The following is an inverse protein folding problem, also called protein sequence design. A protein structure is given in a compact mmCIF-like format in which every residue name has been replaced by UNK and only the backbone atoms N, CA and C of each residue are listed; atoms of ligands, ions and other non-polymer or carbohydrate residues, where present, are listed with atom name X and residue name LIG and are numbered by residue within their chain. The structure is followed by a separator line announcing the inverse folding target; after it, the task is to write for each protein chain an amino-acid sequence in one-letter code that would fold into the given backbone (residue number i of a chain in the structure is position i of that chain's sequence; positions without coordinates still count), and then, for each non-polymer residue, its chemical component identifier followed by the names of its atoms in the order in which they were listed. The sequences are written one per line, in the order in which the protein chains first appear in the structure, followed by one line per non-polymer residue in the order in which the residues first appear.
data_IF_791655673972
#
_entry.id   IF_791655673972
#
_cell.length_a   1.000
_cell.length_b   1.000
_cell.length_c   1.000
_cell.angle_alpha   90.00
_cell.angle_beta   90.00
_cell.angle_gamma   90.00
#
_symmetry.space_group_name_H-M   'P 1'
#
loop_
_entity.id
_entity.type
_entity.pdbx_description
1 polymer ?
#
# COMPACT_ATOMS: atom_id res chain seq x y z
N UNK A 1 -2.92 12.26 13.35
CA UNK A 1 -3.39 12.42 11.81
C UNK A 1 -5.59 12.13 11.51
N UNK A 2 -5.84 11.44 12.41
CA UNK A 2 -7.37 11.15 12.58
C UNK A 2 -7.83 12.10 13.37
N UNK A 3 -7.34 12.26 14.78
CA UNK A 3 -7.56 13.57 15.88
C UNK A 3 -7.83 14.52 15.20
N UNK A 4 -6.55 14.97 14.33
CA UNK A 4 -7.11 16.55 13.47
C UNK A 4 -7.86 16.65 12.44
N UNK A 5 -8.04 15.83 11.94
CA UNK A 5 -9.70 15.59 10.99
C UNK A 5 -10.50 15.73 12.16
N UNK A 6 -11.33 15.27 13.16
CA UNK A 6 -12.07 15.58 13.77
C UNK A 6 -12.08 17.13 14.15
N UNK A 7 -10.81 17.32 14.75
CA UNK A 7 -10.71 18.98 15.32
C UNK A 7 -10.98 19.81 14.09
N UNK A 8 -10.40 19.54 13.16
CA UNK A 8 -10.35 20.54 12.28
C UNK A 8 -11.92 20.73 11.87
N UNK A 9 -12.92 19.22 12.01
CA UNK A 9 -14.28 19.37 10.70
C UNK A 9 -14.68 20.26 12.08
N UNK A 10 -14.46 20.24 12.86
CA UNK A 10 -15.55 20.85 14.66
C UNK A 10 -15.23 22.19 14.63
N UNK A 11 -14.08 22.64 14.85
CA UNK A 11 -13.10 23.52 15.50
C UNK A 11 -12.58 24.48 14.51
N UNK A 12 -12.21 24.04 13.13
CA UNK A 12 -11.63 24.45 12.26
C UNK A 12 -11.32 26.28 11.86
N UNK A 13 -12.94 26.21 12.02
CA UNK A 13 -13.36 28.07 11.18
C UNK A 13 -13.20 28.98 12.46
N UNK A 14 -13.27 28.17 13.24
CA UNK A 14 -13.08 29.04 14.78
C UNK A 14 -11.43 29.59 15.37
N UNK A 15 -10.57 28.70 15.03
CA UNK A 15 -8.90 28.61 14.67
C UNK A 15 -8.35 30.15 13.89
N UNK A 16 -7.40 30.53 13.94
CA UNK A 16 -6.68 31.32 13.37
C UNK A 16 -6.24 30.85 11.93
N UNK A 17 -5.62 29.57 11.59
CA UNK A 17 -5.59 29.35 10.15
C UNK A 17 -6.33 27.93 10.03
N UNK A 18 -7.59 28.48 10.06
CA UNK A 18 -8.68 27.92 9.68
C UNK A 18 -8.95 26.13 9.52
N UNK A 19 -7.29 25.79 10.26
CA UNK A 19 -7.27 23.85 10.57
C UNK A 19 -6.14 23.59 10.37
N UNK A 20 -5.57 24.39 9.53
CA UNK A 20 -4.38 23.71 8.47
C UNK A 20 -3.00 23.48 9.77
N UNK A 21 -3.30 24.82 11.04
CA UNK A 21 -2.16 24.25 11.95
C UNK A 21 -2.13 23.20 12.33
N UNK A 22 -3.29 22.71 12.86
CA UNK A 22 -3.97 21.47 13.31
C UNK A 22 -3.81 20.10 12.51
N UNK A 23 -3.77 20.16 11.62
CA UNK A 23 -2.94 19.30 10.35
C UNK A 23 -2.00 19.14 10.25
N UNK A 24 -1.04 20.27 9.94
CA UNK A 24 -0.18 20.39 9.92
C UNK A 24 0.69 19.58 11.44
N UNK A 25 0.62 20.20 12.80
CA UNK A 25 1.25 19.93 13.47
C UNK A 25 0.96 18.32 13.83
N UNK A 26 -0.14 17.48 13.43
CA UNK A 26 -0.76 16.51 13.55
C UNK A 26 -0.15 15.40 12.67
N UNK A 27 0.52 16.10 11.30
CA UNK A 27 1.30 15.12 10.42
C UNK A 27 2.45 15.09 10.89
N UNK A 28 3.07 16.24 11.36
CA UNK A 28 4.34 16.58 12.02
C UNK A 28 4.95 15.67 13.30
N UNK A 29 3.74 15.38 13.80
CA UNK A 29 4.30 14.64 14.92
C UNK A 29 4.07 13.02 14.76
N UNK A 30 3.34 12.75 13.64
CA UNK A 30 3.32 11.54 13.17
C UNK A 30 4.70 11.38 12.43
N UNK A 31 5.35 12.00 12.11
CA UNK A 31 6.17 11.87 10.84
C UNK A 31 7.53 11.86 11.99
N UNK A 32 7.86 12.72 13.19
CA UNK A 32 8.54 12.12 14.40
C UNK A 32 8.78 10.86 14.96
N UNK A 33 6.96 10.71 14.73
CA UNK A 33 7.39 9.03 15.22
C UNK A 33 7.19 8.00 14.40
N UNK A 34 7.17 8.41 12.68
CA UNK A 34 7.57 7.40 12.32
C UNK A 34 9.10 7.04 12.11
N UNK A 35 9.94 8.57 12.48
CA UNK A 35 11.80 8.19 12.47
C UNK A 35 11.82 7.48 13.61
N UNK A 36 10.81 7.15 15.34
CA UNK A 36 11.56 6.93 16.32
C UNK A 36 11.11 5.64 16.08
N UNK A 37 10.17 5.36 15.26
CA UNK A 37 9.45 3.78 14.77
C UNK A 37 10.71 2.99 14.21
N UNK A 38 11.08 3.56 12.94
CA UNK A 38 12.58 3.53 12.07
C UNK A 38 13.93 3.25 13.05
N UNK A 39 14.03 4.25 13.94
CA UNK A 39 15.28 4.02 14.42
C UNK A 39 15.26 2.65 15.41
N UNK A 40 13.53 2.38 16.74
CA UNK A 40 13.32 1.73 17.15
C UNK A 40 13.08 0.03 16.69
N UNK A 41 13.08 -0.38 15.37
CA UNK A 41 13.00 -1.47 14.79
C UNK A 41 14.08 -1.55 13.76
N UNK A 42 15.18 -0.62 13.78
CA UNK A 42 17.01 -1.10 12.93
C UNK A 42 17.23 -1.72 14.77
N UNK A 43 17.03 -0.92 15.53
CA UNK A 43 17.57 -1.62 16.89
C UNK A 43 17.16 -2.67 17.41
N UNK A 44 16.06 -3.23 17.14
CA UNK A 44 15.23 -4.65 17.08
C UNK A 44 15.58 -5.41 16.13
N UNK A 45 15.96 -4.97 15.16
CA UNK A 45 16.36 -5.53 14.05
C UNK A 45 17.80 -6.28 13.82
N UNK A 46 18.77 -5.29 14.73
CA UNK A 46 20.34 -5.52 14.95
C UNK A 46 20.29 -6.23 16.17
N UNK A 47 19.45 -6.44 17.26
CA UNK A 47 19.63 -7.45 18.19
C UNK A 47 18.80 -7.83 18.53
N UNK A 48 18.18 -8.62 17.76
CA UNK A 48 17.21 -10.01 17.18
C UNK A 48 17.92 -11.28 17.17
N UNK A 49 17.87 -11.69 19.01
CA UNK A 49 17.96 -13.12 19.17
C UNK A 49 17.14 -13.89 18.91
N UNK A 50 17.64 -14.95 18.17
CA UNK A 50 16.48 -16.32 17.58
C UNK A 50 16.28 -17.28 18.59
N UNK A 51 16.29 -17.12 20.00
CA UNK A 51 16.11 -18.06 20.66
C UNK A 51 14.56 -18.08 21.07
N UNK A 52 14.06 -16.99 20.93
CA UNK A 52 12.51 -17.22 21.07
C UNK A 52 11.64 -17.25 19.88
N UNK A 53 10.75 -18.46 19.66
CA UNK A 53 9.93 -18.78 19.01
C UNK A 53 8.89 -18.08 18.23
N UNK A 54 9.34 -16.20 18.26
CA UNK A 54 8.39 -15.55 17.50
C UNK A 54 9.22 -14.98 15.95
N UNK A 55 8.84 -15.91 15.43
CA UNK A 55 8.47 -15.14 13.92
C UNK A 55 8.70 -16.60 12.72
N UNK A 56 7.69 -16.86 12.40
CA UNK A 56 7.31 -17.17 10.75
C UNK A 56 7.52 -16.24 9.62
N UNK A 57 8.51 -16.62 8.87
CA UNK A 57 8.99 -15.87 8.32
C UNK A 57 9.09 -16.21 6.49
N UNK A 58 8.40 -15.45 6.10
CA UNK A 58 8.26 -15.69 4.49
C UNK A 58 9.76 -15.07 3.87
N UNK A 59 10.78 -15.65 3.22
CA UNK A 59 11.60 -15.35 2.84
C UNK A 59 11.51 -15.22 1.49
N UNK A 60 12.05 -13.93 0.93
CA UNK A 60 11.54 -13.83 -0.49
C UNK A 60 13.15 -13.96 -1.23
N UNK A 61 13.73 -15.12 -1.86
CA UNK A 61 14.43 -15.09 -2.56
C UNK A 61 15.07 -14.21 -3.52
N UNK A 62 15.62 -12.93 -3.61
CA UNK A 62 15.59 -12.07 -4.78
C UNK A 62 16.68 -12.34 -5.57
N UNK A 63 16.97 -13.94 -6.22
CA UNK A 63 17.53 -14.82 -7.13
C UNK A 63 16.59 -15.61 -7.98
N UNK A 64 15.34 -16.27 -6.88
CA UNK A 64 14.72 -17.19 -7.54
C UNK A 64 13.53 -16.60 -7.66
N UNK A 65 13.05 -15.85 -6.68
CA UNK A 65 11.44 -15.50 -6.70
C UNK A 65 10.91 -16.52 -5.66
N UNK A 66 11.35 -17.37 -4.94
CA UNK A 66 11.10 -18.44 -3.93
C UNK A 66 10.99 -18.01 -2.87
N UNK A 67 9.30 -18.30 -2.49
CA UNK A 67 8.99 -18.11 -1.36
C UNK A 67 9.31 -19.70 -0.24
N UNK A 68 10.70 -19.67 0.74
CA UNK A 68 11.10 -20.01 1.27
C UNK A 68 10.37 -20.58 2.46
N UNK A 69 9.57 -21.41 3.36
CA UNK A 69 9.08 -21.59 4.27
C UNK A 69 9.63 -21.69 5.08
N UNK A 70 9.25 -21.66 7.12
CA UNK A 70 9.65 -21.36 7.95
C UNK A 70 11.27 -21.14 8.74
N UNK A 71 11.41 -21.01 8.80
CA UNK A 71 13.16 -20.74 8.78
C UNK A 71 13.37 -21.69 10.04
N UNK A 72 12.98 -22.74 11.04
CA UNK A 72 13.18 -23.37 12.29
C UNK A 72 14.06 -24.71 11.18
N UNK A 73 14.10 -24.63 10.03
CA UNK A 73 14.81 -25.98 9.49
C UNK A 73 16.24 -25.92 9.16
N UNK A 74 15.79 -24.73 8.57
CA UNK A 74 17.33 -24.15 7.67
C UNK A 74 18.55 -23.28 8.07
N UNK A 75 18.02 -22.88 9.44
CA UNK A 75 18.99 -22.44 10.35
C UNK A 75 19.47 -22.90 11.24
N UNK A 76 18.98 -24.25 11.36
CA UNK A 76 19.47 -25.29 12.06
C UNK A 76 20.67 -25.93 11.79
N UNK A 77 20.60 -26.04 10.47
CA UNK A 77 21.66 -26.68 9.35
C UNK A 77 22.68 -25.95 9.34
N UNK A 78 22.54 -24.46 9.16
CA UNK A 78 23.66 -23.47 9.00
C UNK A 78 24.32 -22.88 10.36
N UNK A 79 23.84 -23.54 11.44
CA UNK A 79 24.54 -23.87 12.33
C UNK A 79 25.60 -24.82 13.28
N UNK A 80 25.37 -25.71 12.46
CA UNK A 80 26.45 -26.99 12.67
C UNK A 80 27.24 -26.81 11.79
N UNK A 81 27.28 -26.31 10.81
CA UNK A 81 28.65 -26.22 9.87
C UNK A 81 29.21 -24.92 10.09
N UNK A 82 30.49 -24.67 10.90
CA UNK A 82 31.43 -23.72 11.30
C UNK A 82 31.96 -23.74 9.47
N UNK A 83 31.98 -22.26 9.34
CA UNK A 83 32.97 -21.08 9.04
C UNK A 83 33.34 -21.89 7.82
N UNK A 84 32.78 -21.14 6.62
CA UNK A 84 33.54 -20.93 5.06
C UNK A 84 32.80 -20.46 4.18
N UNK A 85 33.13 -18.88 4.12
CA UNK A 85 32.46 -18.39 2.86
C UNK A 85 31.51 -19.04 1.70
N UNK A 86 30.13 -18.20 2.07
CA UNK A 86 28.96 -18.51 0.67
C UNK A 86 28.59 -16.86 0.24
N UNK A 87 29.15 -15.88 -0.36
CA UNK A 87 27.92 -14.79 -0.14
C UNK A 87 27.79 -15.34 -1.64
N UNK A 88 26.30 -16.08 -1.31
CA UNK A 88 25.12 -15.78 -2.33
C UNK A 88 23.63 -16.18 -1.69
N UNK A 89 22.68 -15.47 -1.40
CA UNK A 89 21.76 -15.95 -0.83
C UNK A 89 21.51 -15.68 0.55
N UNK A 90 21.74 -14.67 0.61
CA UNK A 90 21.44 -14.03 2.20
C UNK A 90 20.13 -14.28 2.68
N UNK A 91 19.84 -15.15 3.04
CA UNK A 91 18.38 -15.56 3.13
C UNK A 91 18.07 -14.31 5.31
N UNK A 92 17.42 -13.02 4.68
CA UNK A 92 16.73 -12.27 5.78
C UNK A 92 15.24 -12.45 6.16
N UNK A 93 15.53 -12.87 7.71
CA UNK A 93 14.23 -13.34 8.17
C UNK A 93 13.36 -11.94 8.38
N UNK A 94 11.85 -12.12 8.31
CA UNK A 94 10.99 -11.29 8.61
C UNK A 94 10.84 -11.30 9.59
N UNK A 95 11.65 -10.09 10.23
CA UNK A 95 11.71 -9.32 11.13
C UNK A 95 10.14 -8.25 11.40
N UNK A 96 9.08 -8.85 11.74
CA UNK A 96 8.03 -7.66 12.30
C UNK A 96 7.81 -8.26 13.34
N UNK A 97 7.23 -6.63 14.24
CA UNK A 97 6.46 -6.85 15.49
C UNK A 97 4.71 -6.75 15.47
N UNK A 98 4.66 -8.01 15.67
CA UNK A 98 2.81 -8.11 15.69
C UNK A 98 2.43 -7.36 17.25
N UNK A 99 1.31 -6.83 16.94
CA UNK A 99 0.56 -6.44 18.30
C UNK A 99 -0.79 -6.61 17.82
N UNK A 100 -1.64 -7.51 18.36
CA UNK A 100 -2.99 -7.84 17.98
C UNK A 100 -3.91 -7.98 19.35
N UNK A 101 -5.18 -6.74 19.21
CA UNK A 101 -6.11 -7.10 20.82
C UNK A 101 -7.43 -7.66 19.59
N UNK A 102 -7.98 -8.73 20.37
CA UNK A 102 -8.79 -9.52 19.79
C UNK A 102 -10.26 -8.16 19.92
N UNK A 103 -10.72 -8.23 19.32
CA UNK A 103 -12.27 -7.36 19.42
C UNK A 103 -13.37 -7.88 19.16
N UNK A 104 -13.57 -8.84 18.45
CA UNK A 104 -14.89 -9.93 18.62
C UNK A 104 -14.64 -11.08 18.34
N UNK A 105 -14.76 -12.01 19.18
CA UNK A 105 -14.84 -13.92 18.43
C UNK A 105 -16.34 -14.26 18.72
N UNK A 106 -16.71 -14.39 17.20
CA UNK A 106 -17.70 -15.37 17.08
C UNK A 106 -17.55 -16.39 16.01
N UNK A 107 -18.41 -17.91 16.78
CA UNK A 107 -18.54 -18.95 16.04
C UNK A 107 -17.06 -19.66 15.51
N UNK A 108 -16.19 -19.64 16.22
CA UNK A 108 -15.06 -20.01 16.10
C UNK A 108 -14.14 -18.93 15.17
N UNK A 109 -14.52 -17.82 14.89
CA UNK A 109 -13.67 -16.99 13.87
C UNK A 109 -13.66 -15.71 15.29
N UNK A 110 -12.05 -15.23 15.28
CA UNK A 110 -11.44 -14.17 15.39
C UNK A 110 -11.40 -12.53 14.85
N UNK A 111 -11.95 -11.80 15.19
CA UNK A 111 -11.64 -10.75 14.59
C UNK A 111 -10.58 -9.80 15.68
N UNK A 112 -9.36 -10.19 15.16
CA UNK A 112 -8.53 -8.73 15.57
C UNK A 112 -8.45 -7.22 15.19
N UNK A 113 -8.13 -6.72 16.28
CA UNK A 113 -8.05 -4.98 15.46
C UNK A 113 -5.79 -4.77 16.14
N UNK A 114 -5.12 -5.03 14.82
CA UNK A 114 -4.11 -5.09 15.49
C UNK A 114 -2.77 -4.27 14.86
N UNK A 115 -1.55 -4.10 14.87
CA UNK A 115 -0.85 -3.32 14.38
C UNK A 115 0.28 -4.12 13.82
N UNK A 116 0.75 -4.32 12.69
CA UNK A 116 1.84 -5.02 11.74
C UNK A 116 2.91 -4.22 11.86
N UNK A 117 4.46 -4.18 12.14
CA UNK A 117 5.61 -3.05 11.84
C UNK A 117 6.52 -4.00 11.46
N UNK A 118 6.36 -3.72 10.37
CA UNK A 118 7.64 -4.60 9.66
C UNK A 118 8.53 -3.68 8.85
N UNK A 119 9.66 -4.20 8.29
CA UNK A 119 10.47 -3.27 7.18
C UNK A 119 9.81 -2.65 6.55
N UNK A 120 8.81 -2.96 5.22
CA UNK A 120 7.90 -2.79 4.67
C UNK A 120 7.24 -1.44 5.24
N UNK A 121 6.16 -1.89 6.79
CA UNK A 121 5.60 -0.58 7.41
C UNK A 121 6.54 0.19 7.67
N UNK A 122 7.73 0.27 8.19
CA UNK A 122 8.15 1.28 8.30
C UNK A 122 9.02 1.97 6.95
N UNK A 123 9.35 1.52 6.16
CA UNK A 123 9.41 2.54 4.92
C UNK A 123 8.37 2.89 4.68
N UNK A 124 7.16 2.88 4.58
CA UNK A 124 5.65 3.17 4.19
C UNK A 124 5.12 4.48 5.08
N UNK A 125 5.36 4.06 6.09
CA UNK A 125 5.02 5.18 7.76
C UNK A 125 6.13 6.54 7.43
N UNK A 126 7.32 6.32 6.85
CA UNK A 126 8.65 7.25 6.67
C UNK A 126 7.62 8.12 5.57
N UNK A 127 7.41 7.63 4.11
CA UNK A 127 6.93 7.90 2.85
C UNK A 127 6.04 8.54 3.17
N UNK A 128 4.88 8.14 3.57
CA UNK A 128 3.34 8.76 3.79
C UNK A 128 3.87 9.84 4.76
N UNK A 129 4.35 10.22 5.90
CA UNK A 129 4.27 11.45 6.84
C UNK A 129 5.25 12.19 6.40
N UNK A 130 6.46 11.80 6.04
CA UNK A 130 7.18 13.28 4.64
C UNK A 130 6.51 13.48 3.55
N UNK A 131 5.78 13.17 2.85
CA UNK A 131 5.13 13.24 1.53
C UNK A 131 4.04 14.44 2.12
N UNK A 132 3.00 13.80 3.05
CA UNK A 132 1.92 14.22 3.40
C UNK A 132 2.12 15.29 4.37
N UNK A 133 3.23 15.73 4.70
CA UNK A 133 3.83 16.79 5.71
C UNK A 133 4.00 18.07 4.68
N UNK A 134 4.57 17.85 3.54
CA UNK A 134 5.37 18.56 2.60
C UNK A 134 4.20 18.86 1.71
N UNK A 135 3.10 18.16 1.82
CA UNK A 135 1.89 18.68 0.63
C UNK A 135 0.78 19.63 1.82
N UNK A 136 1.22 19.43 3.25
CA UNK A 136 0.20 20.08 4.06
C UNK A 136 0.16 21.59 3.84
N UNK A 137 1.87 21.65 4.29
CA UNK A 137 2.72 22.57 4.12
C UNK A 137 2.62 23.74 2.51
N UNK A 138 2.36 22.88 1.64
CA UNK A 138 2.23 23.49 0.33
C UNK A 138 1.04 23.99 0.18
N UNK A 139 -0.39 23.20 0.97
CA UNK A 139 -1.03 23.81 0.21
C UNK A 139 -1.64 24.78 1.42
N UNK A 140 -1.60 25.24 1.96
CA UNK A 140 -1.16 26.48 2.77
C UNK A 140 -1.10 28.10 2.24
N UNK A 141 -0.24 27.82 1.50
CA UNK A 141 -0.47 28.70 -0.15
C UNK A 141 -1.22 28.72 -1.23
N UNK A 142 -0.99 27.16 -1.94
CA UNK A 142 -1.96 26.87 -2.96
C UNK A 142 -3.30 27.08 -3.30
N UNK A 143 -4.08 26.71 -1.75
CA UNK A 143 -5.41 26.90 -1.40
C UNK A 143 -5.96 28.04 -0.76
N UNK A 144 -5.02 28.84 -0.47
CA UNK A 144 -5.22 30.33 0.23
C UNK A 144 -6.53 30.83 -0.48
N UNK A 145 -7.25 31.69 0.46
CA UNK A 145 -8.67 32.17 -0.59
C UNK A 145 -9.84 31.11 -0.80
N UNK A 146 -9.56 30.27 -0.54
CA UNK A 146 -10.06 28.98 -1.10
C UNK A 146 -11.65 28.92 0.27
N UNK A 147 -12.87 29.43 -0.67
CA UNK A 147 -13.74 28.86 0.52
C UNK A 147 -14.00 28.02 1.15
N UNK A 148 -13.69 26.61 0.69
CA UNK A 148 -13.57 25.20 1.25
C UNK A 148 -12.12 24.79 2.02
N UNK A 149 -11.40 26.17 2.35
CA UNK A 149 -10.14 25.56 3.17
C UNK A 149 -9.88 24.72 4.32
N UNK A 150 -10.81 25.06 5.13
CA UNK A 150 -11.24 24.09 6.64
C UNK A 150 -11.35 22.83 6.35
N UNK A 151 -12.23 22.71 5.00
CA UNK A 151 -12.46 20.85 4.59
C UNK A 151 -11.47 20.77 3.57
N UNK A 152 -10.80 20.79 2.97
CA UNK A 152 -9.58 20.33 2.60
C UNK A 152 -8.69 20.14 3.43
N UNK A 153 -8.28 21.01 4.29
CA UNK A 153 -7.38 19.93 5.05
C UNK A 153 -7.84 18.86 6.15
N UNK A 154 -9.05 19.46 6.46
CA UNK A 154 -10.13 18.59 7.28
C UNK A 154 -9.43 16.48 6.39
N UNK A 155 -9.71 16.46 4.81
CA UNK A 155 -9.63 15.69 4.12
C UNK A 155 -8.30 15.18 4.16
N UNK A 156 -7.31 16.03 3.73
CA UNK A 156 -6.39 15.93 3.51
C UNK A 156 -5.45 14.84 5.01
N UNK A 157 -6.20 15.56 6.03
CA UNK A 157 -5.46 15.26 7.42
C UNK A 157 -6.34 13.41 7.61
N UNK A 158 -6.93 13.43 7.05
CA UNK A 158 -7.79 11.81 7.27
C UNK A 158 -7.43 11.28 5.68
N UNK A 159 -7.73 11.87 4.90
CA UNK A 159 -6.63 10.58 4.19
C UNK A 159 -5.09 10.34 4.45
N UNK A 160 -4.28 11.28 4.98
CA UNK A 160 -3.48 10.62 5.67
C UNK A 160 -3.58 9.70 7.20
N UNK A 161 -3.82 10.08 7.85
CA UNK A 161 -4.36 9.20 8.54
C UNK A 161 -4.98 7.45 8.11
N UNK A 162 -6.02 7.62 7.10
CA UNK A 162 -6.50 6.46 6.25
C UNK A 162 -4.89 5.43 5.68
N UNK A 163 -4.54 5.98 4.60
CA UNK A 163 -3.02 5.33 4.15
C UNK A 163 -1.88 5.28 5.25
N UNK A 164 -2.33 5.55 6.45
CA UNK A 164 -1.27 5.28 7.87
C UNK A 164 -2.45 4.02 8.64
N UNK A 165 -3.12 4.32 8.59
CA UNK A 165 -4.40 3.17 9.24
C UNK A 165 -3.88 1.56 8.07
N UNK A 166 -4.11 2.16 6.80
CA UNK A 166 -3.92 0.66 5.83
C UNK A 166 -2.15 -0.04 5.50
N UNK A 167 -1.16 0.54 5.92
CA UNK A 167 -0.17 0.40 5.94
C UNK A 167 0.35 -0.33 7.45
N UNK A 168 -0.06 0.60 8.34
CA UNK A 168 -0.38 -0.57 9.72
C UNK A 168 -0.72 -1.71 10.03
N UNK A 169 -1.64 -2.07 8.89
CA UNK A 169 -2.85 -2.97 8.91
C UNK A 169 -2.10 -4.44 9.54
N UNK A 170 -2.56 -4.88 9.84
CA UNK A 170 -2.29 -6.20 10.87
C UNK A 170 -2.85 -7.79 9.94
N UNK A 171 -4.53 -7.51 9.78
CA UNK A 171 -5.19 -7.84 8.93
C UNK A 171 -5.73 -7.30 7.89
N UNK A 172 -6.34 -8.27 7.20
CA UNK A 172 -7.11 -8.14 5.64
C UNK A 172 -8.32 -7.09 5.99
N UNK A 173 -9.05 -7.42 7.27
CA UNK A 173 -9.85 -6.60 6.99
C UNK A 173 -9.77 -5.05 7.55
N UNK A 174 -8.44 -4.96 8.57
CA UNK A 174 -8.13 -3.55 8.45
C UNK A 174 -8.04 -3.13 7.22
N UNK A 175 -7.09 -3.43 6.77
CA UNK A 175 -6.66 -3.44 5.12
C UNK A 175 -7.70 -3.24 4.65
N UNK A 176 -9.09 -3.71 4.16
CA UNK A 176 -10.34 -3.06 3.58
C UNK A 176 -10.75 -1.73 4.04
N UNK A 177 -10.92 -1.41 5.43
CA UNK A 177 -11.30 -0.51 6.06
C UNK A 177 -10.31 0.64 5.46
N UNK A 178 -8.91 0.62 5.54
CA UNK A 178 -8.18 1.61 5.34
C UNK A 178 -7.81 2.09 3.70
N UNK A 179 -8.43 1.07 2.40
CA UNK A 179 -8.57 0.73 1.17
C UNK A 179 -9.15 1.76 0.92
N UNK A 180 -10.39 1.75 1.83
CA UNK A 180 -12.18 2.34 1.27
C UNK A 180 -11.74 3.50 1.94
N UNK A 181 -11.41 3.81 3.18
CA UNK A 181 -11.24 4.97 3.41
C UNK A 181 -10.04 5.91 2.80
N UNK A 182 -9.16 5.42 2.15
CA UNK A 182 -7.85 6.02 0.96
C UNK A 182 -9.13 6.54 0.02
N UNK A 183 -10.14 5.36 -0.37
CA UNK A 183 -10.86 5.91 -1.70
C UNK A 183 -12.10 7.06 -1.35
N UNK A 184 -12.46 7.11 -0.35
CA UNK A 184 -13.52 7.91 -0.02
C UNK A 184 -12.91 9.49 0.34
N UNK A 185 -11.66 9.88 0.76
CA UNK A 185 -10.51 11.06 0.67
C UNK A 185 -10.42 11.46 -0.48
N UNK A 186 -9.72 10.44 -1.88
CA UNK A 186 -9.61 10.72 -2.55
C UNK A 186 -10.93 11.12 -3.48
N UNK A 187 -11.95 10.73 -3.44
CA UNK A 187 -12.98 11.13 -4.20
C UNK A 187 -13.41 12.67 -3.94
N UNK A 188 -13.31 12.85 -2.58
CA UNK A 188 -13.83 14.18 -1.78
C UNK A 188 -12.81 15.38 -2.27
N UNK A 189 -11.53 15.09 -2.28
CA UNK A 189 -10.47 15.87 -2.58
C UNK A 189 -9.73 16.00 -4.20
N UNK A 190 -10.53 14.94 -5.11
CA UNK A 190 -10.27 15.36 -6.63
C UNK A 190 -11.83 16.51 -7.01
N UNK A 191 -13.22 16.07 -6.18
CA UNK A 191 -14.13 16.53 -6.24
C UNK A 191 -13.90 17.90 -5.59
N UNK A 192 -12.71 18.35 -5.35
CA UNK A 192 -13.15 19.62 -3.92
C UNK A 192 -13.58 20.87 -5.15
N UNK A 193 -13.87 21.22 -6.36
CA UNK A 193 -14.29 21.79 -7.16
C UNK A 193 -15.28 21.32 -7.71
N UNK A 194 -16.69 21.04 -6.30
CA UNK A 194 -17.61 20.21 -7.74
C UNK A 194 -18.78 20.86 -7.98
N UNK A 195 -18.31 22.19 -8.21
CA UNK A 195 -19.43 23.48 -8.49
C UNK A 195 -19.07 23.03 -10.09
N UNK A 196 -17.94 22.67 -10.93
CA UNK A 196 -17.15 22.58 -11.91
C UNK A 196 -18.13 21.46 -12.42
N UNK A 197 -18.60 21.17 -13.53
CA UNK A 197 -19.36 19.99 -13.59
C UNK A 197 -17.98 19.06 -13.92
N UNK A 198 -16.69 19.17 -14.77
CA UNK A 198 -15.43 18.53 -15.08
C UNK A 198 -15.48 17.66 -14.57
N UNK A 199 -15.07 18.31 -12.80
CA UNK A 199 -14.45 17.79 -11.67
C UNK A 199 -15.14 17.10 -10.94
N UNK A 200 -17.17 17.28 -10.98
CA UNK A 200 -17.26 15.85 -10.10
C UNK A 200 -17.62 15.10 -11.31
N UNK A 201 -17.42 14.99 -12.76
CA UNK A 201 -17.37 13.89 -13.55
C UNK A 201 -16.39 13.37 -13.19
N UNK A 202 -14.74 13.86 -12.99
CA UNK A 202 -13.70 12.87 -12.80
C UNK A 202 -13.98 12.34 -11.09
N UNK A 203 -14.02 13.31 -10.73
CA UNK A 203 -13.82 12.67 -9.38
C UNK A 203 -14.91 10.62 -8.46
N UNK A 204 -16.24 11.06 -9.75
CA UNK A 204 -17.09 10.21 -9.71
C UNK A 204 -16.78 8.91 -10.99
N UNK A 205 -15.92 9.26 -12.24
CA UNK A 205 -15.41 8.30 -12.50
C UNK A 205 -14.34 7.33 -12.02
N UNK A 206 -13.45 8.53 -10.77
CA UNK A 206 -12.29 7.64 -9.93
C UNK A 206 -12.54 6.95 -9.30
N UNK A 207 -14.23 7.25 -8.51
CA UNK A 207 -14.68 6.51 -7.02
C UNK A 207 -15.32 5.07 -7.77
N UNK A 208 -16.03 5.11 -9.07
CA UNK A 208 -16.65 4.09 -9.77
C UNK A 208 -15.56 2.94 -9.68
N UNK A 209 -14.97 3.61 -10.90
CA UNK A 209 -13.69 2.50 -11.23
C UNK A 209 -12.80 1.51 -10.48
N UNK A 210 -12.93 2.55 -9.04
CA UNK A 210 -12.16 1.69 -7.65
C UNK A 210 -13.16 1.32 -7.30
N UNK A 211 -14.41 1.39 -7.06
CA UNK A 211 -15.45 0.24 -6.55
C UNK A 211 -15.49 -0.82 -7.36
N UNK A 212 -15.28 -1.33 -8.62
CA UNK A 212 -15.52 -2.13 -9.50
C UNK A 212 -14.02 -2.93 -9.11
N UNK A 213 -13.36 -2.50 -8.54
CA UNK A 213 -12.29 -2.98 -8.35
C UNK A 213 -12.25 -3.63 -7.15
N UNK A 214 -12.95 -2.76 -5.86
CA UNK A 214 -12.74 -3.05 -4.53
C UNK A 214 -14.08 -4.84 -4.81
N UNK A 215 -14.50 -4.84 -5.62
CA UNK A 215 -15.89 -6.07 -5.89
C UNK A 215 -14.35 -7.01 -5.51
N UNK A 216 -13.39 -6.93 -6.51
CA UNK A 216 -12.46 -8.39 -6.28
C UNK A 216 -11.77 -8.50 -5.20
N UNK A 217 -11.62 -6.96 -4.46
CA UNK A 217 -10.72 -7.48 -3.00
C UNK A 217 -11.47 -8.06 -2.08
N UNK A 218 -13.23 -7.47 -2.07
CA UNK A 218 -13.76 -8.65 -1.46
C UNK A 218 -13.89 -9.76 -1.47
N UNK A 219 -13.89 -10.57 -2.59
CA UNK A 219 -13.87 -11.80 -3.24
C UNK A 219 -12.88 -12.32 -2.90
N UNK A 220 -11.47 -11.70 -3.50
CA UNK A 220 -10.07 -12.22 -3.26
C UNK A 220 -9.76 -12.56 -1.68
N UNK A 221 -10.04 -11.04 -0.64
CA UNK A 221 -9.98 -11.96 0.74
C UNK A 221 -10.77 -12.53 1.21
N UNK A 222 -12.54 -13.13 1.08
CA UNK A 222 -13.26 -14.02 1.21
C UNK A 222 -12.46 -15.26 0.99
N UNK A 223 -12.61 -15.33 -0.31
CA UNK A 223 -11.33 -16.54 -0.76
C UNK A 223 -10.30 -16.88 -0.19
N UNK A 224 -8.97 -15.85 0.43
CA UNK A 224 -8.65 -16.54 1.10
C UNK A 224 -8.74 -16.36 2.81
N UNK A 225 -9.76 -16.25 3.53
CA UNK A 225 -10.27 -16.43 4.83
C UNK A 225 -10.25 -17.87 4.98
N UNK A 226 -11.30 -18.19 3.52
CA UNK A 226 -11.72 -19.49 3.52
C UNK A 226 -10.72 -21.01 3.30
N UNK A 227 -9.76 -20.39 2.47
CA UNK A 227 -8.80 -21.58 1.82
C UNK A 227 -7.34 -21.45 2.67
N UNK A 228 -7.30 -20.15 3.00
CA UNK A 228 -5.80 -20.13 4.16
C UNK A 228 -6.01 -19.63 5.07
N UNK A 229 -7.02 -18.99 5.78
CA UNK A 229 -7.18 -18.75 6.94
C UNK A 229 -7.91 -20.18 7.94
N UNK A 230 -8.47 -21.16 7.06
CA UNK A 230 -9.73 -22.19 7.38
C UNK A 230 -10.63 -21.39 7.61
N UNK A 231 -11.41 -20.46 7.19
CA UNK A 231 -12.60 -19.80 8.08
C UNK A 231 -12.34 -19.00 9.20
N UNK A 232 -10.86 -19.15 10.10
CA UNK A 232 -11.09 -18.48 11.27
C UNK A 232 -10.31 -17.21 11.18
N UNK A 233 -9.44 -16.89 10.37
CA UNK A 233 -8.16 -16.09 10.35
C UNK A 233 -8.20 -15.17 9.13
N UNK A 234 -7.94 -13.64 9.45
CA UNK A 234 -7.69 -12.47 8.33
C UNK A 234 -6.35 -12.13 8.77
N UNK A 235 -5.65 -13.25 9.81
CA UNK A 235 -4.02 -12.37 10.01
C UNK A 235 -3.49 -12.35 8.57
N UNK A 236 -2.65 -11.67 8.25
CA UNK A 236 -1.84 -11.72 6.57
C UNK A 236 -0.72 -12.69 7.29
N UNK A 237 -0.16 -12.42 7.93
CA UNK A 237 0.90 -13.54 8.19
C UNK A 237 0.76 -14.81 8.17
N UNK A 238 -0.51 -15.08 9.13
CA UNK A 238 -0.67 -16.54 8.88
C UNK A 238 -1.43 -17.08 7.43
N UNK A 239 -2.14 -15.91 7.07
CA UNK A 239 -2.54 -16.36 5.56
C UNK A 239 -1.35 -16.54 4.35
N UNK A 240 -0.07 -15.80 4.25
CA UNK A 240 1.57 -15.91 3.86
C UNK A 240 1.88 -17.38 4.14
N UNK A 241 2.60 -17.69 5.74
CA UNK A 241 2.71 -18.66 5.86
C UNK A 241 1.82 -20.09 5.35
N UNK A 242 0.56 -20.11 5.08
CA UNK A 242 -0.01 -21.00 4.87
C UNK A 242 0.29 -21.56 3.27
N UNK A 243 0.06 -20.32 2.29
CA UNK A 243 0.19 -20.36 0.92
C UNK A 243 2.06 -21.46 0.70
N UNK A 244 2.79 -20.38 1.77
CA UNK A 244 4.18 -20.63 1.81
C UNK A 244 4.73 -22.10 1.97
N UNK A 245 3.93 -23.11 3.01
CA UNK A 245 3.56 -24.02 3.34
C UNK A 245 2.82 -24.86 2.36
N UNK A 246 2.50 -24.78 1.23
CA UNK A 246 1.25 -25.51 -0.12
C UNK A 246 0.23 -25.69 0.46
N UNK A 247 -0.05 -25.26 1.73
CA UNK A 247 -1.36 -25.90 2.45
C UNK A 247 -2.66 -25.21 1.71
N UNK A 248 -2.56 -24.47 0.57
CA UNK A 248 -3.13 -23.72 -0.35
C UNK A 248 -3.72 -24.47 -1.29
N UNK A 249 -5.10 -24.90 -1.92
CA UNK A 249 -5.25 -25.97 -3.20
C UNK A 249 -5.25 -24.48 -4.24
N UNK A 250 -4.29 -24.76 -4.98
CA UNK A 250 -4.21 -23.91 -6.38
C UNK A 250 -5.00 -23.07 -7.01
N UNK A 251 -5.76 -23.67 -7.26
CA UNK A 251 -7.29 -23.11 -8.14
C UNK A 251 -7.75 -21.90 -7.31
N UNK A 252 -7.82 -22.51 -5.82
CA UNK A 252 -8.45 -20.89 -4.74
C UNK A 252 -7.17 -20.10 -4.81
N UNK A 253 -6.35 -20.13 -4.49
CA UNK A 253 -4.68 -19.35 -4.67
C UNK A 253 -4.94 -18.01 -5.92
N UNK A 254 -5.35 -19.19 -7.35
CA UNK A 254 -5.51 -18.31 -8.74
C UNK A 254 -6.65 -17.29 -8.62
N UNK A 255 -7.89 -18.01 -7.97
CA UNK A 255 -8.80 -17.33 -8.03
C UNK A 255 -8.99 -15.83 -7.23
N UNK A 256 -7.86 -16.03 -5.41
CA UNK A 256 -7.96 -15.48 -4.94
C UNK A 256 -7.14 -14.14 -5.09
N UNK A 257 -6.14 -14.26 -6.31
CA UNK A 257 -4.67 -13.53 -6.76
C UNK A 257 -5.53 -12.67 -7.64
N UNK A 258 -6.49 -13.21 -8.32
CA UNK A 258 -6.83 -12.78 -9.79
C UNK A 258 -7.85 -11.35 -9.56
N UNK A 259 -8.61 -11.82 -8.47
CA UNK A 259 -9.69 -10.94 -8.17
C UNK A 259 -9.38 -9.87 -6.88
N UNK A 260 -7.91 -10.42 -6.50
CA UNK A 260 -7.11 -8.87 -5.91
C UNK A 260 -6.15 -8.31 -6.38
N UNK A 261 -5.89 -8.60 -7.75
CA UNK A 261 -5.44 -8.17 -8.96
C UNK A 261 -6.30 -6.84 -9.79
N UNK A 262 -7.33 -7.31 -9.61
CA UNK A 262 -9.06 -6.22 -10.10
C UNK A 262 -8.24 -5.43 -9.24
N UNK A 263 -8.31 -5.18 -8.04
CA UNK A 263 -8.05 -4.15 -7.15
C UNK A 263 -6.88 -3.61 -7.15
N UNK A 264 -5.86 -3.99 -7.68
CA UNK A 264 -4.73 -3.47 -7.42
C UNK A 264 -4.80 -2.77 -9.19
N UNK A 265 -5.27 -3.36 -9.82
CA UNK A 265 -5.42 -2.23 -10.95
C UNK A 265 -6.28 -1.12 -11.11
N UNK A 266 -7.36 -1.34 -10.04
CA UNK A 266 -7.94 -0.26 -9.72
C UNK A 266 -7.00 0.73 -9.19
N UNK A 267 -6.69 0.62 -8.06
CA UNK A 267 -5.75 1.91 -7.25
C UNK A 267 -4.45 2.15 -7.60
N UNK A 268 -3.77 1.18 -7.97
CA UNK A 268 -2.87 1.71 -8.90
C UNK A 268 -2.49 1.99 -10.20
N UNK A 269 -3.87 2.21 -10.97
CA UNK A 269 -4.17 2.37 -12.10
C UNK A 269 -3.53 1.51 -12.90
N UNK A 270 -3.32 0.29 -12.80
CA UNK A 270 -3.42 -0.68 -13.96
C UNK A 270 -3.96 -1.07 -15.71
N UNK A 271 -3.24 -1.76 -16.50
CA UNK A 271 -3.78 -1.74 -17.53
C UNK A 271 -5.42 -2.36 -17.35
N UNK A 272 -6.29 -1.94 -18.23
CA UNK A 272 -7.87 -1.72 -18.07
C UNK A 272 -8.46 -0.80 -16.82
N UNK A 273 -7.90 -0.55 -15.99
CA UNK A 273 -8.60 0.17 -15.05
C UNK A 273 -8.12 1.37 -14.49
N UNK A 274 -6.95 1.87 -15.72
CA UNK A 274 -6.02 3.26 -15.53
C UNK A 274 -6.60 4.51 -15.61
N UNK A 275 -7.75 4.23 -16.59
CA UNK A 275 -8.21 5.29 -17.23
C UNK A 275 -8.91 6.97 -16.63
N UNK A 276 -8.97 6.34 -15.14
CA UNK A 276 -9.45 7.57 -13.99
C UNK A 276 -8.19 8.57 -13.71
N UNK A 277 -7.28 7.48 -13.56
CA UNK A 277 -5.98 8.40 -13.12
C UNK A 277 -5.39 9.72 -13.65
N UNK A 278 -5.43 10.14 -15.22
CA UNK A 278 -5.38 11.12 -15.61
C UNK A 278 -6.46 12.29 -15.67
N UNK A 279 -8.04 11.77 -15.36
CA UNK A 279 -8.91 12.60 -15.07
C UNK A 279 -8.98 12.79 -13.74
N UNK A 280 -8.09 12.31 -12.61
CA UNK A 280 -7.92 12.97 -11.07
C UNK A 280 -7.16 14.29 -11.16
N UNK A 281 -6.54 14.50 -12.49
CA UNK A 281 -5.82 15.56 -12.07
C UNK A 281 -6.67 17.05 -12.50
N UNK A 282 -8.22 16.55 -12.24
CA UNK A 282 -9.37 18.08 -11.84
C UNK A 282 -8.98 18.74 -11.01
N UNK A 283 -8.38 17.70 -9.78
CA UNK A 283 -8.24 17.80 -8.16
C UNK A 283 -7.06 19.11 -8.23
N UNK A 284 -7.44 19.90 -6.94
CA UNK A 284 -6.15 20.66 -6.50
C UNK A 284 -5.09 20.38 -6.82
N UNK A 285 -3.60 21.13 -7.45
CA UNK A 285 -2.73 20.41 -7.32
C UNK A 285 -1.71 19.47 -5.99
N UNK A 286 -2.03 20.15 -5.31
CA UNK A 286 -1.03 19.33 -3.89
C UNK A 286 -1.78 17.95 -3.73
N UNK A 287 -3.59 17.93 -4.29
CA UNK A 287 -4.41 16.44 -3.95
C UNK A 287 -3.37 15.73 -4.59
N UNK A 288 -2.88 16.00 -6.22
CA UNK A 288 -2.39 15.11 -7.13
C UNK A 288 -1.13 14.51 -6.78
N UNK A 289 -0.42 15.56 -6.07
CA UNK A 289 1.49 15.22 -5.62
C UNK A 289 0.51 14.13 -4.40
N UNK A 290 -0.20 14.10 -3.52
CA UNK A 290 -0.37 13.13 -2.63
C UNK A 290 -0.79 11.77 -2.96
N UNK A 291 -1.82 11.69 -3.67
CA UNK A 291 -2.32 10.69 -4.86
C UNK A 291 -1.78 9.66 -5.28
N UNK A 292 -0.51 10.34 -6.40
CA UNK A 292 0.03 9.63 -7.20
C UNK A 292 1.71 9.48 -6.78
N UNK A 293 1.83 10.22 -5.50
CA UNK A 293 3.34 9.99 -4.55
C UNK A 293 3.30 9.09 -3.96
N UNK A 294 1.99 8.94 -2.74
CA UNK A 294 2.43 8.44 -1.18
C UNK A 294 1.35 7.42 -1.04
N UNK A 295 0.50 7.69 -1.00
CA UNK A 295 -1.45 7.19 -1.08
C UNK A 295 -2.03 6.00 -1.89
N UNK A 296 -2.93 6.52 -2.68
CA UNK A 296 -3.96 5.90 -2.95
C UNK A 296 -3.15 4.97 -4.10
N UNK A 297 -2.21 5.34 -5.29
CA UNK A 297 -1.67 4.84 -6.34
C UNK A 297 -0.42 3.42 -5.51
N UNK A 298 0.10 3.84 -4.52
CA UNK A 298 1.23 3.14 -3.82
C UNK A 298 0.33 1.90 -2.70
N UNK A 299 -1.32 2.34 -2.55
CA UNK A 299 -1.74 1.12 -1.83
C UNK A 299 -1.91 0.04 -2.63
N UNK A 300 -1.85 -0.06 -3.49
CA UNK A 300 -2.17 -1.56 -4.67
C UNK A 300 -0.81 -1.62 -4.50
N UNK A 301 0.50 -1.55 -4.74
CA UNK A 301 1.63 -1.65 -4.80
C UNK A 301 1.94 -2.39 -3.41
N UNK A 302 1.54 -1.76 -2.11
CA UNK A 302 1.28 -2.47 -1.26
C UNK A 302 0.87 -3.19 -0.89
N UNK A 303 -0.20 -3.45 -1.38
CA UNK A 303 -0.86 -4.83 -0.86
C UNK A 303 -0.42 -5.98 -1.49
N UNK A 304 -0.19 -5.82 -2.95
CA UNK A 304 1.31 -7.12 -3.57
C UNK A 304 2.14 -7.23 -2.47
N UNK A 305 2.84 -6.15 -2.41
CA UNK A 305 4.35 -6.70 -1.28
C UNK A 305 4.23 -7.20 -0.29
N UNK A 306 2.76 -6.91 0.47
CA UNK A 306 2.47 -7.75 1.51
C UNK A 306 1.81 -9.30 1.82
N UNK A 307 0.74 -8.87 0.48
CA UNK A 307 0.38 -10.50 0.16
C UNK A 307 1.05 -11.52 -1.21
N UNK A 308 2.65 -11.22 -0.69
CA UNK A 308 3.67 -11.43 -1.96
C UNK A 308 3.32 -12.74 -2.27
N UNK A 309 3.33 -13.91 -1.25
CA UNK A 309 3.08 -15.11 -1.70
C UNK A 309 1.61 -15.58 -2.52
N UNK A 310 0.91 -15.01 -2.01
CA UNK A 310 -0.78 -15.11 -2.41
C UNK A 310 -0.33 -14.60 -4.75
N UNK A 311 0.32 -13.64 -4.26
CA UNK A 311 0.26 -13.15 -6.19
C UNK A 311 1.19 -13.38 -6.82
N UNK A 312 2.44 -14.01 -6.16
CA UNK A 312 3.84 -14.94 -6.93
C UNK A 312 3.37 -16.41 -6.88
N UNK A 313 2.85 -16.94 -5.77
CA UNK A 313 2.30 -18.31 -6.17
C UNK A 313 1.32 -18.56 -7.03
N UNK A 314 0.63 -17.57 -6.47
CA UNK A 314 -1.10 -17.64 -7.35
C UNK A 314 -1.48 -17.53 -8.68
N UNK A 315 -0.34 -16.81 -9.28
CA UNK A 315 -0.59 -16.60 -10.66
C UNK A 315 0.61 -17.37 -11.77
N UNK A 316 1.19 -17.74 -10.83
CA UNK A 316 2.04 -18.55 -11.96
C UNK A 316 1.85 -19.66 -12.72
N UNK A 317 2.07 -19.60 -14.12
CA UNK A 317 1.22 -19.84 -15.59
C UNK A 317 1.98 -20.89 -15.59
N UNK A 318 1.63 -22.75 -15.63
CA UNK A 318 2.11 -23.73 -15.74
C UNK A 318 3.62 -23.92 -16.00
N UNK A 319 4.26 -23.76 -14.71
CA UNK A 319 5.35 -23.42 -14.52
C UNK A 319 6.82 -22.75 -15.62
N UNK A 320 5.81 -21.67 -16.01
CA UNK A 320 7.06 -20.56 -16.99
C UNK A 320 7.33 -19.89 -15.91
N UNK A 321 8.66 -19.18 -16.14
CA UNK A 321 9.33 -18.09 -15.24
C UNK A 321 8.57 -16.79 -15.63
N UNK A 322 7.61 -16.73 -15.83
CA UNK A 322 7.13 -15.59 -15.95
C UNK A 322 5.36 -15.73 -15.68
N UNK A 323 5.48 -14.56 -14.40
CA UNK A 323 3.87 -14.93 -14.05
C UNK A 323 2.73 -13.81 -14.40
N UNK A 324 1.48 -14.21 -14.42
CA UNK A 324 0.72 -13.59 -15.09
C UNK A 324 0.89 -11.04 -14.15
N UNK A 325 1.34 -11.74 -13.35
CA UNK A 325 1.32 -10.44 -12.48
C UNK A 325 2.94 -9.41 -13.40
N UNK A 326 3.55 -9.86 -13.66
CA UNK A 326 4.58 -9.43 -14.71
C UNK A 326 4.18 -9.15 -16.09
N UNK A 327 3.33 -9.80 -16.29
CA UNK A 327 2.70 -9.20 -17.70
C UNK A 327 1.73 -8.36 -17.81
N UNK A 328 0.81 -7.97 -16.51
CA UNK A 328 0.02 -7.25 -16.41
C UNK A 328 1.10 -6.04 -16.18
N UNK A 329 2.03 -5.92 -15.54
CA UNK A 329 2.94 -4.47 -15.31
C UNK A 329 3.25 -4.48 -16.46
N UNK A 330 3.97 -5.38 -17.28
CA UNK A 330 4.52 -4.78 -18.96
C UNK A 330 4.20 -4.34 -19.70
N UNK A 331 2.63 -4.66 -19.50
CA UNK A 331 1.38 -4.46 -20.53
C UNK A 331 0.93 -2.78 -19.94
N UNK A 332 1.19 -2.41 -18.59
CA UNK A 332 0.52 -0.81 -17.81
C UNK A 332 2.00 -0.42 -17.99
N UNK A 333 3.17 -0.65 -18.09
CA UNK A 333 4.57 0.38 -18.23
C UNK A 333 4.36 0.72 -19.47
N UNK A 334 3.75 -0.28 -20.84
CA UNK A 334 4.61 0.27 -21.96
C UNK A 334 2.96 1.26 -22.63
N UNK A 335 2.05 0.53 -22.22
CA UNK A 335 0.52 1.75 -22.86
C UNK A 335 0.62 3.05 -21.80
N UNK A 336 1.07 2.86 -20.53
CA UNK A 336 0.87 4.05 -20.15
C UNK A 336 2.26 5.35 -20.52
N UNK A 337 3.55 4.45 -20.71
CA UNK A 337 4.59 5.21 -21.87
C UNK A 337 3.72 5.91 -22.67
N UNK A 338 2.92 4.84 -24.02
CA UNK A 338 3.07 5.08 -24.97
C UNK A 338 1.73 6.48 -25.03
N UNK A 339 0.50 6.53 -23.85
CA UNK A 339 0.04 7.33 -23.60
C UNK A 339 0.26 8.56 -23.60
N UNK A 340 1.06 8.66 -22.58
CA UNK A 340 2.01 10.07 -22.12
C UNK A 340 2.88 10.90 -23.67
N UNK A 341 3.42 10.20 -24.52
CA UNK A 341 3.46 10.63 -25.32
C UNK A 341 2.85 11.66 -25.98
N UNK A 342 1.37 11.30 -26.19
CA UNK A 342 0.02 11.45 -26.69
C UNK A 342 -1.01 13.00 -25.84
N UNK A 343 -0.01 13.35 -24.91
CA UNK A 343 -0.88 14.19 -23.84
C UNK A 343 -0.30 15.48 -24.13
N UNK A 344 -0.96 16.47 -24.41
CA UNK A 344 -1.28 17.92 -24.20
C UNK A 344 -1.10 18.48 -23.40
N UNK A 345 -1.72 17.72 -22.08
CA UNK A 345 -1.79 18.54 -20.84
C UNK A 345 -0.54 18.08 -19.83
N UNK A 346 0.62 18.25 -19.54
CA UNK A 346 1.65 18.21 -18.02
C UNK A 346 1.14 17.43 -17.18
N UNK A 347 -0.38 18.06 -16.56
CA UNK A 347 -0.95 17.18 -15.84
C UNK A 347 -1.42 15.51 -15.74
N UNK A 348 -1.66 15.31 -17.34
CA UNK A 348 -2.16 14.00 -17.49
C UNK A 348 -0.57 13.35 -17.91
N UNK A 349 -0.09 13.92 -18.89
CA UNK A 349 1.44 13.84 -18.95
C UNK A 349 2.11 12.89 -17.44
N UNK A 350 1.97 14.06 -16.08
CA UNK A 350 2.57 13.51 -15.11
C UNK A 350 1.71 12.12 -14.37
N UNK A 351 0.17 12.11 -14.77
CA UNK A 351 -0.33 11.13 -14.46
C UNK A 351 -0.13 9.31 -14.99
N UNK A 352 -0.03 9.42 -16.79
CA UNK A 352 0.42 8.79 -17.37
C UNK A 352 1.92 7.93 -16.81
N UNK A 353 2.52 9.38 -16.51
CA UNK A 353 3.83 8.51 -16.45
C UNK A 353 4.13 7.70 -14.68
N UNK A 354 3.03 8.16 -13.86
CA UNK A 354 2.86 7.75 -13.08
C UNK A 354 2.44 6.15 -13.31
N UNK A 355 1.47 5.49 -14.19
CA UNK A 355 0.59 4.65 -14.53
C UNK A 355 2.18 3.22 -15.30
N UNK A 356 3.33 4.40 -15.76
CA UNK A 356 3.93 3.66 -16.54
C UNK A 356 4.50 3.15 -14.98
N UNK A 357 5.39 4.18 -14.22
CA UNK A 357 6.58 3.71 -12.87
C UNK A 357 5.45 2.50 -12.34
N UNK A 358 4.39 2.92 -11.70
CA UNK A 358 3.68 1.69 -11.19
C UNK A 358 3.83 0.51 -12.21
N UNK A 359 3.19 0.30 -13.49
CA UNK A 359 3.50 -0.85 -14.01
C UNK A 359 4.52 -1.08 -13.79
N UNK A 360 6.03 -0.32 -13.93
CA UNK A 360 7.08 -0.87 -13.70
C UNK A 360 7.20 -1.76 -12.17
N UNK A 361 7.00 -1.15 -11.07
CA UNK A 361 7.31 -1.64 -10.15
C UNK A 361 6.26 -3.26 -9.82
N UNK A 362 5.13 -3.07 -10.25
CA UNK A 362 4.47 -4.46 -10.39
C UNK A 362 4.77 -5.70 -11.30
N UNK A 363 5.27 -4.86 -12.15
CA UNK A 363 6.51 -6.10 -13.46
C UNK A 363 7.33 -6.81 -12.19
N UNK A 364 8.17 -5.84 -11.72
CA UNK A 364 9.11 -6.11 -10.87
C UNK A 364 8.95 -7.22 -9.64
N UNK A 365 7.66 -7.29 -9.00
CA UNK A 365 7.53 -8.08 -8.16
C UNK A 365 6.61 -9.22 -9.23
N UNK A 366 6.25 -9.11 -10.16
CA UNK A 366 5.76 -10.55 -10.99
C UNK A 366 7.11 -11.04 -11.47
N UNK A 367 8.67 -10.76 -11.05
CA UNK A 367 9.68 -11.22 -12.05
C UNK A 367 10.25 -12.07 -10.56
N UNK A 368 10.31 -12.05 -9.55
CA UNK A 368 10.73 -12.23 -8.16
C UNK A 368 11.67 -11.05 -7.22
N UNK A 369 11.81 -9.54 -7.81
CA UNK A 369 12.41 -8.82 -7.35
C UNK A 369 11.75 -7.45 -6.74
N UNK A 370 11.72 -8.33 -5.33
CA UNK A 370 10.92 -7.62 -4.52
C UNK A 370 11.32 -6.42 -4.06
N UNK A 371 12.58 -6.77 -3.29
CA UNK A 371 13.59 -5.37 -3.02
C UNK A 371 13.62 -4.58 -4.02
N UNK A 372 13.77 -4.58 -5.40
CA UNK A 372 14.32 -3.70 -6.23
C UNK A 372 12.31 -2.74 -6.68
N UNK A 373 11.49 -3.26 -6.49
CA UNK A 373 10.02 -2.83 -6.90
C UNK A 373 9.84 -1.97 -5.40
N UNK A 374 10.39 -2.22 -4.33
CA UNK A 374 9.84 -1.83 -2.97
C UNK A 374 10.87 -0.19 -2.76
N UNK A 375 11.81 -0.43 -3.48
CA UNK A 375 13.14 0.78 -3.45
C UNK A 375 12.87 1.57 -4.59
N UNK A 376 11.89 1.11 -5.73
CA UNK A 376 11.50 1.98 -6.57
C UNK A 376 10.65 2.51 -6.66
N UNK A 377 9.64 1.99 -5.80
CA UNK A 377 8.46 3.23 -4.72
C UNK A 377 8.92 4.12 -3.77
N UNK A 378 9.85 4.02 -3.08
CA UNK A 378 10.43 4.67 -2.17
C UNK A 378 10.89 5.91 -3.02
N UNK A 379 11.55 5.28 -3.92
CA UNK A 379 12.44 6.91 -4.92
C UNK A 379 10.87 7.43 -5.78
N UNK A 380 10.35 7.03 -6.33
CA UNK A 380 9.45 7.55 -6.77
C UNK A 380 8.08 8.24 -6.08
N UNK A 381 7.98 7.85 -4.92
CA UNK A 381 7.29 8.86 -3.96
C UNK A 381 7.70 10.21 -3.69
N UNK A 382 9.44 10.05 -3.53
CA UNK A 382 9.94 11.53 -3.52
C UNK A 382 9.68 12.36 -4.84
N UNK A 383 10.10 11.64 -6.10
CA UNK A 383 10.29 12.39 -7.05
C UNK A 383 9.33 12.82 -8.11
N UNK A 384 8.21 11.86 -7.70
CA UNK A 384 6.48 12.58 -8.12
C UNK A 384 5.86 13.34 -6.89
N UNK A 385 6.47 13.45 -6.26
CA UNK A 385 5.67 14.65 -4.90
C UNK A 385 6.66 16.43 -5.73
N UNK A 386 7.65 15.80 -5.93
CA UNK A 386 8.56 17.31 -6.78
C UNK A 386 8.18 17.69 -7.98
N UNK A 387 7.61 16.53 -9.03
CA UNK A 387 7.46 17.06 -9.78
C UNK A 387 5.91 17.52 -10.21
#
# INVERSE_FOLDING_TARGET
PALSFVGILFFGKRLPKKGAELGIAAVGIAFVLALATGAAWLDHRDNFDFEGGEAAAVVVDDATGTTTGPVADEVALTAEEGDEKKEDGAVHPYVGVQNNTQWLQTGGVEFGAGILVDGLSVMMIFVVTVVSLLVHVYSTDYVDGDRRYTHFFAFLSLFTASMLFFVLSDNLLQMIVGWELVGVCSFVLIGHWWEEKPNSDAALKAFLTNRVGDVGLLIGVSTLFFAAGGGKTFDTVKINEAIVQGTVGHTALVVAAACLMAAVMSKSGQFILHTWLPDAMAGPTPVSALIHAATMVVAGIFLVARLYPVFFEGMQIGGSSINLLATVGAVTLVFGGLLAFVQDDIKKVLAYSTVSQLGYMVMALGVGAWTAAIFHLFTHAFFKANL
#
